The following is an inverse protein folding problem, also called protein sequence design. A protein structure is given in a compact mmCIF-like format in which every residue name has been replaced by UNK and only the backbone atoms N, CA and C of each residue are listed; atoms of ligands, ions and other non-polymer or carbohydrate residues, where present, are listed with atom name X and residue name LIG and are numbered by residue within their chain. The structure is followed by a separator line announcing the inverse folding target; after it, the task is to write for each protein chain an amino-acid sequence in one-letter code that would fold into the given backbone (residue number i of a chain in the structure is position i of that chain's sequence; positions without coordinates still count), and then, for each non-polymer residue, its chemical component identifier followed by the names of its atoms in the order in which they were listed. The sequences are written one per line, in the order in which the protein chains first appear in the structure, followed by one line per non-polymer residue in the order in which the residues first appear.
data_IF_594715276900
#
_entry.id   IF_594715276900
#
_cell.length_a   1.000
_cell.length_b   1.000
_cell.length_c   1.000
_cell.angle_alpha   90.00
_cell.angle_beta   90.00
_cell.angle_gamma   90.00
#
_symmetry.space_group_name_H-M   'P 1'
#
loop_
_entity.id
_entity.type
_entity.pdbx_description
1 polymer ?
#
# COMPACT_ATOMS: atom_id res chain seq x y z
N UNK A 1 -38.90 -31.68 -63.45
CA UNK A 1 -39.46 -30.87 -62.07
C UNK A 1 -38.11 -30.94 -61.37
N UNK A 2 -37.52 -30.24 -60.49
CA UNK A 2 -37.77 -28.60 -60.12
C UNK A 2 -36.82 -28.16 -60.02
N UNK A 3 -36.42 -26.90 -61.20
CA UNK A 3 -36.63 -25.08 -60.73
C UNK A 3 -35.62 -24.84 -59.74
N UNK A 4 -34.86 -23.78 -60.69
CA UNK A 4 -34.00 -22.70 -59.73
C UNK A 4 -34.46 -21.46 -59.74
N UNK A 5 -34.11 -21.23 -58.25
CA UNK A 5 -35.09 -20.23 -57.59
C UNK A 5 -34.34 -19.01 -56.75
N UNK A 6 -34.13 -18.10 -56.89
CA UNK A 6 -33.12 -17.14 -56.48
C UNK A 6 -33.53 -16.31 -55.14
N UNK A 7 -32.92 -15.61 -54.47
CA UNK A 7 -33.14 -14.23 -53.76
C UNK A 7 -33.59 -14.51 -52.43
N UNK A 8 -33.19 -13.38 -51.63
CA UNK A 8 -33.40 -12.98 -50.15
C UNK A 8 -31.86 -12.17 -49.50
N UNK A 9 -32.29 -10.91 -49.58
CA UNK A 9 -31.31 -10.12 -49.59
C UNK A 9 -31.40 -9.31 -47.81
N UNK A 10 -30.06 -8.08 -47.10
CA UNK A 10 -30.41 -7.90 -45.78
C UNK A 10 -29.84 -8.75 -44.75
N UNK A 11 -28.88 -7.77 -44.07
CA UNK A 11 -28.49 -6.45 -43.39
C UNK A 11 -27.18 -6.35 -43.01
N UNK A 12 -26.32 -5.52 -42.88
CA UNK A 12 -25.33 -4.45 -41.93
C UNK A 12 -25.85 -4.63 -41.11
N UNK A 13 -24.52 -5.05 -39.92
CA UNK A 13 -24.61 -4.61 -38.72
C UNK A 13 -23.41 -4.61 -37.97
N UNK A 14 -22.77 -3.60 -38.39
CA UNK A 14 -21.39 -3.19 -37.14
C UNK A 14 -21.26 -3.40 -35.96
N UNK A 15 -21.08 -4.54 -35.52
CA UNK A 15 -20.99 -4.60 -34.00
C UNK A 15 -19.58 -4.35 -33.42
N UNK A 16 -19.11 -2.95 -33.00
CA UNK A 16 -18.05 -2.88 -32.34
C UNK A 16 -18.58 -3.06 -30.76
N UNK A 17 -18.11 -4.32 -30.34
CA UNK A 17 -18.07 -4.05 -28.54
C UNK A 17 -16.98 -4.31 -28.02
N UNK A 18 -16.84 -3.32 -26.79
CA UNK A 18 -15.58 -2.81 -26.38
C UNK A 18 -15.29 -4.31 -25.99
N UNK A 19 -13.66 -4.11 -25.76
CA UNK A 19 -12.62 -5.19 -24.76
C UNK A 19 -13.30 -4.37 -23.19
N UNK A 20 -13.68 -5.01 -22.62
CA UNK A 20 -13.94 -4.47 -20.80
C UNK A 20 -12.94 -5.33 -20.94
N UNK A 21 -11.51 -4.88 -20.91
CA UNK A 21 -10.43 -5.26 -20.20
C UNK A 21 -11.11 -5.31 -18.93
N UNK A 22 -10.84 -6.46 -17.77
CA UNK A 22 -11.29 -6.51 -16.25
C UNK A 22 -10.21 -6.77 -15.61
N UNK A 23 -9.67 -4.96 -16.01
CA UNK A 23 -8.95 -4.54 -14.56
C UNK A 23 -9.47 -4.91 -13.18
N UNK A 24 -9.16 -6.01 -13.29
CA UNK A 24 -9.36 -6.69 -11.82
C UNK A 24 -9.03 -5.38 -10.60
N UNK A 25 -9.87 -4.52 -10.67
CA UNK A 25 -9.16 -4.09 -9.29
C UNK A 25 -8.84 -4.69 -7.88
N UNK A 26 -7.65 -4.73 -7.54
CA UNK A 26 -7.16 -5.40 -7.04
C UNK A 26 -7.94 -5.25 -5.46
N UNK A 27 -8.68 -5.70 -4.89
CA UNK A 27 -9.52 -5.01 -3.63
C UNK A 27 -8.69 -5.14 -2.60
N UNK A 28 -7.88 -3.69 -2.42
CA UNK A 28 -7.22 -3.34 -1.43
C UNK A 28 -7.77 -4.59 -0.09
N UNK A 29 -6.82 -5.06 0.59
CA UNK A 29 -7.20 -5.80 1.56
C UNK A 29 -8.28 -5.21 2.63
N UNK A 30 -9.43 -5.53 3.01
CA UNK A 30 -10.14 -4.83 3.87
C UNK A 30 -10.27 -5.15 5.26
N UNK A 31 -9.70 -3.54 5.88
CA UNK A 31 -9.53 -3.53 7.48
C UNK A 31 -8.94 -4.34 8.33
N UNK A 32 -8.03 -5.23 7.88
CA UNK A 32 -7.32 -6.02 8.52
C UNK A 32 -5.99 -5.80 9.30
N UNK A 33 -5.57 -6.40 10.25
CA UNK A 33 -4.32 -6.77 10.77
C UNK A 33 -3.48 -7.23 9.87
N UNK A 34 -2.25 -6.01 9.38
CA UNK A 34 -1.03 -6.85 8.91
C UNK A 34 0.31 -7.04 9.29
N UNK A 35 0.52 -8.38 9.41
CA UNK A 35 1.37 -8.62 10.52
C UNK A 35 1.12 -8.13 11.73
N UNK A 36 -0.08 -7.85 12.26
CA UNK A 36 -0.15 -7.88 13.42
C UNK A 36 -0.65 -6.17 13.64
N UNK A 37 0.07 -5.71 12.28
CA UNK A 37 -0.22 -4.12 12.28
C UNK A 37 -1.68 -3.90 12.53
N UNK A 38 -2.08 -3.23 12.97
CA UNK A 38 -3.99 -2.57 12.69
C UNK A 38 -3.85 -1.88 11.09
N UNK A 39 -5.32 -2.12 11.27
CA UNK A 39 -5.87 -1.22 10.03
C UNK A 39 -5.57 0.08 10.32
N UNK A 40 -4.84 1.39 9.51
CA UNK A 40 -5.07 2.98 9.85
C UNK A 40 -3.79 3.18 10.36
N UNK A 41 -2.63 2.16 10.83
CA UNK A 41 -1.19 2.37 11.29
C UNK A 41 -0.25 2.06 10.53
N UNK A 42 1.05 3.01 11.10
CA UNK A 42 2.41 2.53 10.80
C UNK A 42 2.78 1.82 12.04
N UNK A 43 3.31 1.10 11.48
CA UNK A 43 3.72 -0.14 12.86
C UNK A 43 5.76 -0.25 13.01
N UNK A 44 6.35 -0.22 13.87
CA UNK A 44 7.97 -0.33 14.02
C UNK A 44 7.78 -1.89 14.73
N UNK A 45 8.72 -2.76 13.83
CA UNK A 45 9.13 -4.27 14.78
C UNK A 45 10.27 -4.11 15.56
N UNK A 46 10.88 -4.71 16.57
CA UNK A 46 11.49 -5.22 17.40
C UNK A 46 13.21 -4.85 16.74
N UNK A 47 13.82 -3.77 17.24
CA UNK A 47 15.25 -4.71 16.54
C UNK A 47 16.22 -5.81 16.30
N UNK A 48 16.06 -6.02 15.12
CA UNK A 48 16.77 -7.51 14.45
C UNK A 48 16.03 -8.52 14.57
N UNK A 49 14.02 -8.06 14.58
CA UNK A 49 13.81 -9.56 14.65
C UNK A 49 12.83 -9.73 13.55
N UNK A 50 12.98 -9.10 12.87
CA UNK A 50 11.83 -9.19 11.52
C UNK A 50 10.14 -9.08 11.89
N UNK A 51 9.62 -9.86 11.47
CA UNK A 51 8.01 -9.90 12.00
C UNK A 51 7.65 -9.78 13.35
N UNK A 52 8.95 -10.43 14.37
CA UNK A 52 8.74 -10.82 15.91
C UNK A 52 7.02 -12.16 15.93
N UNK A 53 7.00 -12.74 15.32
CA UNK A 53 5.73 -13.44 15.10
C UNK A 53 4.55 -12.55 15.53
N UNK A 54 4.53 -11.45 14.45
CA UNK A 54 3.54 -10.52 14.36
C UNK A 54 3.11 -9.60 15.36
N UNK A 55 4.06 -9.02 15.74
CA UNK A 55 4.18 -8.54 17.41
C UNK A 55 4.93 -6.98 16.94
N UNK A 56 4.67 -6.29 16.36
CA UNK A 56 5.24 -4.70 16.19
C UNK A 56 5.36 -4.45 18.08
N UNK A 57 6.50 -3.29 18.03
CA UNK A 57 6.81 -2.42 19.04
C UNK A 57 6.28 -0.68 19.26
N UNK A 58 6.04 -0.74 18.27
CA UNK A 58 5.35 0.91 18.23
C UNK A 58 4.09 0.67 16.87
N UNK A 59 3.12 1.31 16.86
CA UNK A 59 2.12 1.68 16.19
C UNK A 59 1.81 3.11 16.18
N UNK A 60 1.38 4.03 14.74
CA UNK A 60 1.21 5.17 15.21
C UNK A 60 0.32 5.47 14.41
N UNK A 61 -0.69 5.96 14.70
CA UNK A 61 -2.49 5.94 13.66
C UNK A 61 -2.59 7.37 13.73
N UNK A 62 -2.04 8.77 13.92
CA UNK A 62 -2.35 9.83 13.76
C UNK A 62 -1.15 10.23 12.36
N UNK A 63 -1.59 10.72 11.34
CA UNK A 63 -1.21 11.42 10.43
C UNK A 63 -0.02 12.79 11.30
N UNK A 64 1.20 12.80 10.47
CA UNK A 64 1.85 13.95 11.26
C UNK A 64 2.99 13.29 11.73
N UNK A 65 4.25 13.66 12.37
CA UNK A 65 5.46 13.28 13.05
C UNK A 65 5.40 12.57 13.99
N UNK A 66 5.89 11.37 14.04
CA UNK A 66 6.25 10.68 15.30
C UNK A 66 7.47 10.76 16.05
N UNK A 67 7.89 11.15 17.19
CA UNK A 67 9.69 11.13 17.08
C UNK A 67 10.00 9.58 17.45
N UNK A 68 11.38 8.86 17.30
CA UNK A 68 11.62 7.80 17.80
C UNK A 68 12.41 8.05 18.75
N UNK A 69 12.47 7.38 19.83
CA UNK A 69 13.54 7.15 20.71
C UNK A 69 13.94 5.98 20.59
N UNK A 70 15.24 5.74 21.06
CA UNK A 70 16.35 4.84 21.12
C UNK A 70 15.74 3.43 20.55
N UNK A 71 15.21 3.69 19.02
CA UNK A 71 15.43 2.69 17.56
C UNK A 71 16.73 2.72 17.50
N UNK A 72 17.43 1.72 17.00
CA UNK A 72 18.65 1.10 16.30
C UNK A 72 18.44 0.10 15.63
N UNK A 73 19.24 -0.06 15.10
CA UNK A 73 19.73 -1.06 13.91
C UNK A 73 18.58 -0.84 13.55
N UNK A 74 18.55 -2.94 12.57
CA UNK A 74 17.75 -2.73 11.61
C UNK A 74 16.07 -2.99 11.95
N UNK A 75 15.30 -2.67 11.79
CA UNK A 75 13.50 -2.72 12.30
C UNK A 75 12.66 -2.82 10.72
N UNK A 76 11.65 -3.52 10.91
CA UNK A 76 10.79 -3.57 9.42
C UNK A 76 9.91 -2.33 9.89
N UNK A 77 9.60 -1.83 9.38
CA UNK A 77 8.45 -0.70 9.34
C UNK A 77 7.55 -1.07 8.22
N UNK A 78 6.33 -1.07 8.55
CA UNK A 78 4.96 -1.42 7.87
C UNK A 78 4.01 -0.27 7.68
N UNK A 79 3.86 0.07 6.46
CA UNK A 79 2.15 1.10 6.42
C UNK A 79 1.49 -0.03 6.08
N UNK A 80 0.53 0.30 7.19
CA UNK A 80 -1.25 -0.12 7.35
C UNK A 80 -2.19 0.42 7.35
N UNK A 81 -1.76 1.66 6.78
CA UNK A 81 -2.95 2.86 6.74
C UNK A 81 -3.90 2.65 5.92
N UNK A 82 -4.83 3.59 5.50
CA UNK A 82 -6.18 3.59 4.30
C UNK A 82 -5.83 4.50 3.56
N UNK A 83 -6.54 4.60 2.42
CA UNK A 83 -7.22 5.54 1.41
C UNK A 83 -6.15 6.05 0.79
N UNK A 84 -4.91 5.30 0.68
CA UNK A 84 -3.14 6.00 0.23
C UNK A 84 -2.55 6.44 0.68
N UNK A 85 -2.73 6.69 2.07
CA UNK A 85 -1.81 7.05 2.65
C UNK A 85 -0.19 6.64 2.65
N UNK A 86 0.55 7.35 3.00
CA UNK A 86 2.28 7.43 3.02
C UNK A 86 2.42 7.47 4.31
N UNK A 87 4.17 6.52 4.24
CA UNK A 87 5.10 6.85 5.44
C UNK A 87 6.19 7.33 5.11
N UNK A 88 6.90 7.99 5.45
CA UNK A 88 8.38 8.07 5.45
C UNK A 88 9.01 8.36 6.37
N UNK A 89 10.70 7.62 6.32
CA UNK A 89 11.50 7.80 7.48
C UNK A 89 12.16 9.03 7.35
N UNK A 90 12.06 10.05 8.72
CA UNK A 90 12.76 11.60 8.93
C UNK A 90 13.90 10.95 9.25
N UNK A 91 15.64 11.95 8.77
CA UNK A 91 16.34 11.86 9.62
C UNK A 91 16.36 12.74 10.76
N UNK A 92 15.64 14.11 10.60
CA UNK A 92 15.22 14.97 11.87
C UNK A 92 14.07 14.45 12.74
N UNK A 93 14.08 15.28 14.13
CA UNK A 93 12.75 15.00 14.75
C UNK A 93 11.32 15.77 14.34
N UNK A 94 10.47 15.99 14.27
CA UNK A 94 9.21 15.84 13.96
C UNK A 94 8.35 16.12 12.32
N UNK A 95 9.51 15.35 12.15
CA UNK A 95 9.24 15.04 10.28
C UNK A 95 10.55 15.98 9.84
N UNK A 96 10.82 16.53 10.29
CA UNK A 96 12.36 17.36 9.16
C UNK A 96 13.77 16.72 8.74
N UNK A 97 14.36 17.43 8.55
CA UNK A 97 15.82 16.93 7.98
C UNK A 97 15.56 15.89 6.42
N UNK A 98 16.41 14.76 6.46
CA UNK A 98 15.88 13.75 5.11
C UNK A 98 14.73 12.95 5.27
N UNK A 99 13.81 13.43 4.78
CA UNK A 99 12.69 12.36 5.30
C UNK A 99 12.65 11.68 3.58
N UNK A 100 12.63 10.07 3.75
CA UNK A 100 13.43 9.36 3.12
C UNK A 100 12.17 8.28 2.43
N UNK A 101 11.96 8.17 0.82
CA UNK A 101 10.72 7.45 0.36
C UNK A 101 9.51 7.54 0.65
N UNK A 102 8.40 7.33 -0.36
CA UNK A 102 7.26 7.29 0.33
C UNK A 102 6.81 5.80 0.33
N UNK A 103 6.71 5.19 1.72
CA UNK A 103 6.38 3.95 1.68
C UNK A 103 4.65 3.70 1.55
N UNK A 104 3.83 3.09 0.74
CA UNK A 104 2.67 3.10 0.41
C UNK A 104 2.32 1.80 0.92
N UNK A 105 0.54 1.96 1.04
CA UNK A 105 -0.29 1.19 1.77
C UNK A 105 -0.10 0.05 1.70
N UNK A 106 0.21 -1.13 2.57
CA UNK A 106 0.39 -2.74 2.91
C UNK A 106 1.76 -3.03 2.19
N UNK A 107 2.63 -2.24 2.36
CA UNK A 107 3.94 -2.25 1.83
C UNK A 107 5.03 -2.10 3.05
N UNK A 108 6.15 -2.67 3.46
CA UNK A 108 6.80 -2.67 4.47
C UNK A 108 8.44 -2.05 3.62
N UNK A 109 9.30 -1.38 4.65
CA UNK A 109 10.89 -1.94 4.74
C UNK A 109 11.75 -2.59 6.01
N UNK A 110 12.57 -2.75 5.23
CA UNK A 110 13.94 -3.57 6.23
C UNK A 110 14.97 -2.17 6.34
N UNK A 111 14.91 -1.27 7.41
CA UNK A 111 15.60 -0.07 7.20
C UNK A 111 16.07 -0.05 8.87
N UNK A 112 17.31 0.72 8.98
CA UNK A 112 18.25 0.84 10.45
C UNK A 112 17.68 2.18 10.68
N UNK A 113 17.32 2.33 11.62
CA UNK A 113 16.86 3.46 12.49
C UNK A 113 17.47 4.00 13.27
N UNK A 114 19.09 3.82 13.38
CA UNK A 114 19.88 4.46 14.18
C UNK A 114 20.13 6.07 13.41
N UNK A 115 19.81 6.26 12.06
CA UNK A 115 20.24 7.52 11.79
C UNK A 115 18.62 8.47 11.36
N UNK A 116 17.59 7.66 11.99
CA UNK A 116 16.39 7.94 11.91
C UNK A 116 15.60 8.72 13.40
N UNK A 117 15.17 9.68 12.82
CA UNK A 117 14.81 10.48 14.44
C UNK A 117 13.31 10.43 14.29
N UNK A 118 12.50 10.61 13.38
CA UNK A 118 10.70 10.68 13.33
C UNK A 118 10.53 9.64 11.99
N UNK A 119 9.07 9.14 12.45
CA UNK A 119 8.43 8.46 10.92
C UNK A 119 6.96 9.69 10.78
N UNK A 120 6.96 9.97 9.83
CA UNK A 120 6.03 11.26 9.18
C UNK A 120 5.02 9.94 8.93
N UNK A 121 3.67 10.21 8.71
CA UNK A 121 2.86 10.03 8.43
C UNK A 121 1.73 10.76 7.29
N UNK A 122 1.89 10.53 6.62
CA UNK A 122 1.19 11.43 5.43
C UNK A 122 -0.02 11.31 4.89
N UNK A 123 -1.00 12.32 4.60
CA UNK A 123 -2.01 11.97 4.22
C UNK A 123 -2.36 11.57 2.76
N UNK A 124 -2.90 11.28 2.38
CA UNK A 124 -3.28 10.95 0.54
C UNK A 124 -3.42 12.27 -0.01
#
# INVERSE_FOLDING_TARGET
MREIIKAGALAGAVAALAMVGATGAEAAPAAGSLHGCPSGAVCVYPQNAGWNGDRPSLAFYSYGAHNLHNQFGQHYVLNNQTDGATARTCTGVNGTGDCQGYLGVGYYVDKDLTPINSILLVRP
#
